data_IF_876245708693
#
_entry.id   IF_876245708693
#
_cell.length_a   1.000
_cell.length_b   1.000
_cell.length_c   1.000
_cell.angle_alpha   90.00
_cell.angle_beta   90.00
_cell.angle_gamma   90.00
#
_symmetry.space_group_name_H-M   'P 1'
#
loop_
_entity.id
_entity.type
_entity.pdbx_description
1 polymer ?
#
# COMPACT_ATOMS: atom_id res chain seq x y z
N UNK A 1 19.02 -0.60 -8.25
CA UNK A 1 18.89 -1.28 -9.17
C UNK A 1 16.89 -0.99 -9.21
N UNK A 2 16.69 -1.40 -10.88
CA UNK A 2 15.16 -1.04 -10.97
C UNK A 2 14.66 -1.74 -11.44
N UNK A 3 14.01 -2.29 -10.96
CA UNK A 3 12.78 -3.67 -11.68
C UNK A 3 11.56 -3.19 -12.15
N UNK A 4 11.21 -3.09 -13.13
CA UNK A 4 9.64 -2.90 -13.97
C UNK A 4 8.57 -4.23 -13.99
N UNK A 5 7.84 -4.45 -13.44
CA UNK A 5 6.58 -4.68 -14.57
C UNK A 5 6.68 -4.23 -15.67
N UNK A 6 5.99 -4.45 -16.56
CA UNK A 6 5.89 -4.62 -17.75
C UNK A 6 4.30 -3.81 -18.44
N UNK A 7 3.24 -4.99 -18.09
CA UNK A 7 1.82 -4.14 -18.91
C UNK A 7 1.53 -3.43 -18.15
N UNK A 8 0.86 -2.36 -18.21
CA UNK A 8 0.00 -1.21 -17.60
C UNK A 8 0.93 -0.70 -16.47
N UNK A 9 2.38 -0.72 -16.40
CA UNK A 9 3.33 -0.13 -15.85
C UNK A 9 4.47 0.69 -16.76
N UNK A 10 4.81 0.42 -17.78
CA UNK A 10 5.33 0.53 -18.66
C UNK A 10 4.45 1.49 -19.98
N UNK A 11 3.93 0.68 -20.44
CA UNK A 11 3.01 1.00 -21.56
C UNK A 11 0.94 0.29 -21.45
N UNK A 12 0.67 1.00 -21.67
CA UNK A 12 -0.78 0.78 -21.94
C UNK A 12 -1.56 -0.39 -22.67
N UNK A 13 -1.17 -1.46 -22.29
CA UNK A 13 -1.94 -2.71 -22.87
C UNK A 13 -3.27 -3.18 -22.28
N UNK A 14 -4.05 -2.32 -21.89
CA UNK A 14 -5.76 -2.19 -21.45
C UNK A 14 -6.36 -2.56 -22.34
N UNK A 15 -6.09 -2.14 -23.88
CA UNK A 15 -7.07 -3.08 -24.95
C UNK A 15 -6.77 -4.21 -25.43
N UNK A 16 -6.02 -5.01 -24.76
CA UNK A 16 -5.88 -6.10 -24.82
C UNK A 16 -5.28 -7.19 -23.84
N UNK A 17 -5.69 -6.51 -22.17
CA UNK A 17 -5.85 -6.94 -20.92
C UNK A 17 -6.34 -8.29 -20.59
N UNK A 18 -7.65 -8.43 -21.28
CA UNK A 18 -8.59 -9.25 -21.15
C UNK A 18 -7.88 -11.06 -21.73
N UNK A 19 -7.57 -10.44 -23.14
CA UNK A 19 -6.94 -11.61 -23.74
C UNK A 19 -5.46 -12.49 -23.11
N UNK A 20 -4.65 -11.37 -22.19
CA UNK A 20 -3.83 -11.43 -21.87
C UNK A 20 -3.99 -12.16 -20.85
N UNK A 21 -5.03 -12.23 -19.95
CA UNK A 21 -5.54 -12.62 -18.55
C UNK A 21 -5.94 -14.29 -18.80
N UNK A 22 -6.74 -14.07 -19.66
CA UNK A 22 -7.26 -15.17 -20.24
C UNK A 22 -6.90 -16.46 -21.38
N UNK A 23 -5.28 -15.61 -21.28
CA UNK A 23 -4.23 -16.21 -21.86
C UNK A 23 -4.32 -17.06 -23.77
N UNK A 24 -5.22 -15.97 -24.07
CA UNK A 24 -5.76 -16.17 -25.77
C UNK A 24 -4.19 -15.79 -26.20
N UNK A 25 -3.34 -16.56 -26.39
CA UNK A 25 -2.06 -15.40 -27.17
C UNK A 25 -1.93 -15.35 -28.63
N UNK A 26 -2.92 -16.01 -29.29
CA UNK A 26 -2.80 -15.90 -30.44
C UNK A 26 -4.21 -14.89 -30.98
N UNK A 27 -5.34 -14.42 -30.34
CA UNK A 27 -5.81 -13.13 -30.21
C UNK A 27 -4.99 -12.33 -29.97
N UNK A 28 -3.64 -12.29 -28.69
CA UNK A 28 -2.90 -11.29 -27.99
C UNK A 28 -2.01 -10.92 -29.55
N UNK A 29 -1.31 -12.06 -30.36
CA UNK A 29 -0.60 -11.31 -31.53
C UNK A 29 -0.82 -11.05 -32.25
N UNK A 30 -2.08 -11.44 -32.74
CA UNK A 30 -3.26 -10.47 -33.97
C UNK A 30 -3.33 -9.03 -33.02
N UNK A 31 -3.17 -8.78 -32.44
CA UNK A 31 -3.67 -7.22 -31.58
C UNK A 31 -2.53 -6.26 -31.14
N UNK A 32 -1.34 -7.00 -30.55
CA UNK A 32 0.01 -6.37 -30.57
C UNK A 32 0.01 -5.01 -30.98
N UNK A 33 -0.46 -4.48 -32.05
CA UNK A 33 -0.54 -3.12 -32.34
C UNK A 33 -1.47 -2.28 -31.65
N UNK A 34 -2.06 -2.92 -30.90
CA UNK A 34 -3.19 -1.38 -29.92
C UNK A 34 -2.58 -1.37 -28.89
N UNK A 35 -1.39 -1.84 -28.51
CA UNK A 35 -0.99 -1.51 -27.00
C UNK A 35 -0.15 -0.27 -27.46
N UNK A 36 -0.20 0.72 -26.90
CA UNK A 36 0.44 2.09 -26.70
C UNK A 36 0.70 2.37 -25.81
N UNK A 37 2.14 3.58 -25.36
CA UNK A 37 2.62 4.25 -24.98
C UNK A 37 1.98 4.93 -23.49
N UNK A 38 1.54 5.00 -22.63
CA UNK A 38 1.47 5.92 -22.03
C UNK A 38 1.72 7.45 -22.58
N UNK A 39 0.99 8.61 -21.99
CA UNK A 39 0.99 9.89 -22.34
C UNK A 39 2.38 10.22 -21.22
N UNK A 40 3.30 10.71 -21.86
CA UNK A 40 4.44 11.95 -20.54
C UNK A 40 3.33 12.68 -19.99
N UNK A 41 3.20 12.62 -19.02
CA UNK A 41 3.05 12.91 -17.92
C UNK A 41 4.11 14.01 -16.65
N UNK A 42 5.18 15.02 -17.96
CA UNK A 42 6.27 15.82 -17.19
C UNK A 42 7.18 15.78 -18.58
N UNK A 43 8.17 15.57 -18.05
CA UNK A 43 9.69 15.19 -19.00
C UNK A 43 9.49 13.47 -19.60
N UNK A 44 8.97 12.56 -19.18
CA UNK A 44 9.17 11.67 -19.44
C UNK A 44 7.60 10.43 -19.65
N UNK A 45 7.92 9.32 -20.69
CA UNK A 45 6.65 8.54 -20.74
C UNK A 45 7.28 7.53 -19.78
N UNK A 46 6.23 6.72 -18.91
CA UNK A 46 6.54 5.63 -18.10
C UNK A 46 7.72 4.56 -19.39
N UNK A 47 7.69 4.06 -20.07
CA UNK A 47 8.06 3.43 -21.27
C UNK A 47 9.56 3.86 -21.23
N UNK A 48 9.96 4.87 -21.18
CA UNK A 48 11.17 5.99 -21.35
C UNK A 48 11.88 5.51 -20.69
N UNK A 49 11.41 5.32 -18.74
CA UNK A 49 12.18 5.37 -18.07
C UNK A 49 13.38 4.21 -17.52
N UNK A 50 13.70 2.71 -18.31
CA UNK A 50 14.56 2.43 -18.22
C UNK A 50 15.37 3.04 -19.00
N UNK A 51 15.33 3.43 -20.67
CA UNK A 51 16.16 3.77 -21.17
C UNK A 51 17.17 5.53 -20.49
N UNK A 52 16.31 6.02 -19.74
CA UNK A 52 16.95 7.21 -19.06
C UNK A 52 17.99 7.06 -17.68
N UNK A 53 17.00 5.70 -16.67
CA UNK A 53 17.90 5.21 -15.96
C UNK A 53 19.14 4.68 -16.25
N UNK A 54 18.89 3.96 -17.35
CA UNK A 54 20.12 3.52 -17.79
C UNK A 54 21.58 4.40 -18.04
N UNK A 55 21.04 5.23 -18.99
CA UNK A 55 21.67 6.51 -19.04
C UNK A 55 22.56 7.14 -17.85
N UNK A 56 21.52 7.22 -16.92
CA UNK A 56 22.30 7.55 -15.52
C UNK A 56 23.23 6.44 -14.78
N UNK A 57 23.79 5.37 -15.24
CA UNK A 57 24.31 4.60 -14.97
C UNK A 57 23.56 3.37 -13.77
N UNK A 58 21.96 3.27 -14.36
CA UNK A 58 21.54 1.95 -13.47
C UNK A 58 21.30 0.73 -14.41
N UNK A 59 21.18 -0.14 -13.60
CA UNK A 59 20.71 -1.42 -13.94
C UNK A 59 19.36 -1.42 -13.86
N UNK A 60 18.64 -2.29 -15.02
CA UNK A 60 17.02 -2.43 -15.27
C UNK A 60 17.11 -3.73 -15.27
N UNK A 61 15.94 -4.29 -14.72
CA UNK A 61 15.50 -5.29 -15.24
C UNK A 61 13.87 -5.55 -15.66
N UNK A 62 13.37 -6.12 -16.15
CA UNK A 62 11.96 -6.73 -16.43
C UNK A 62 11.84 -7.75 -15.48
N UNK A 63 10.32 -7.68 -15.14
CA UNK A 63 9.74 -8.89 -13.93
C UNK A 63 8.34 -8.82 -14.79
N UNK A 64 7.97 -10.35 -15.53
CA UNK A 64 6.64 -10.10 -16.05
C UNK A 64 5.86 -11.31 -15.61
N UNK A 65 4.60 -11.78 -15.83
CA UNK A 65 3.71 -12.81 -15.49
C UNK A 65 3.18 -13.00 -16.89
N UNK A 66 3.70 -12.57 -18.05
CA UNK A 66 3.88 -12.58 -19.65
C UNK A 66 4.42 -13.46 -20.15
N UNK A 67 4.31 -14.63 -21.04
CA UNK A 67 5.49 -15.12 -21.30
C UNK A 67 6.15 -14.14 -22.38
N UNK A 68 7.63 -15.34 -22.10
CA UNK A 68 8.66 -14.41 -23.31
C UNK A 68 8.50 -13.64 -24.28
N UNK A 69 7.88 -14.40 -25.31
CA UNK A 69 7.73 -14.09 -26.79
C UNK A 69 7.03 -12.59 -26.61
N UNK A 70 6.46 -12.92 -26.08
CA UNK A 70 5.37 -11.33 -25.80
C UNK A 70 6.16 -10.05 -24.97
N UNK A 71 6.50 -10.61 -24.08
CA UNK A 71 7.67 -9.28 -23.54
C UNK A 71 8.53 -9.01 -24.08
N UNK A 72 9.50 -9.52 -24.91
CA UNK A 72 10.19 -9.70 -25.83
C UNK A 72 9.92 -8.97 -27.04
N UNK A 73 9.00 -8.95 -27.83
CA UNK A 73 7.82 -8.24 -28.92
C UNK A 73 7.69 -7.04 -28.45
N UNK A 74 7.31 -7.08 -27.19
CA UNK A 74 6.94 -5.41 -26.26
C UNK A 74 8.35 -4.55 -26.26
N UNK A 75 8.80 -4.77 -25.69
CA UNK A 75 10.08 -4.35 -25.27
C UNK A 75 10.84 -4.16 -26.43
N UNK A 76 10.69 -4.77 -27.75
CA UNK A 76 11.19 -4.51 -28.69
C UNK A 76 11.13 -3.46 -29.67
N UNK A 77 9.89 -3.27 -29.37
CA UNK A 77 8.55 -2.49 -30.30
C UNK A 77 8.55 -1.25 -29.57
N UNK A 78 8.91 -1.13 -28.54
CA UNK A 78 9.14 0.25 -26.70
C UNK A 78 10.74 0.47 -27.29
N UNK A 79 11.58 -0.25 -28.02
CA UNK A 79 12.66 0.06 -27.60
C UNK A 79 13.38 0.14 -25.77
N UNK A 80 12.95 -0.61 -25.17
CA UNK A 80 12.59 -0.53 -23.96
C UNK A 80 14.54 -1.69 -23.84
N UNK A 81 14.97 -0.99 -23.31
CA UNK A 81 16.94 -1.90 -22.80
C UNK A 81 16.61 -2.21 -21.64
N UNK A 82 17.12 -3.21 -21.12
CA UNK A 82 16.69 -3.94 -20.30
C UNK A 82 18.64 -5.10 -19.67
N UNK A 83 18.66 -5.45 -18.63
CA UNK A 83 19.82 -5.91 -18.22
C UNK A 83 19.53 -7.68 -17.84
N UNK A 84 18.04 -7.91 -17.40
CA UNK A 84 17.24 -9.32 -16.75
C UNK A 84 16.25 -8.84 -17.26
N UNK A 85 15.65 -9.87 -17.69
CA UNK A 85 14.14 -10.44 -18.09
C UNK A 85 13.95 -11.45 -17.71
N UNK A 86 12.83 -11.52 -16.66
CA UNK A 86 12.33 -12.81 -15.50
C UNK A 86 11.03 -12.43 -16.59
N UNK A 87 10.28 -13.71 -17.08
CA UNK A 87 9.13 -13.89 -17.61
C UNK A 87 8.87 -15.35 -17.16
N UNK A 88 7.14 -15.35 -17.50
CA UNK A 88 6.25 -16.31 -16.94
C UNK A 88 6.68 -17.69 -16.80
N UNK A 89 7.52 -18.16 -17.53
CA UNK A 89 8.30 -19.52 -17.69
C UNK A 89 9.82 -19.80 -17.15
N UNK A 90 10.23 -18.57 -16.01
CA UNK A 90 11.59 -18.62 -15.90
C UNK A 90 10.78 -18.92 -14.50
N UNK A 91 10.00 -19.06 -13.75
CA UNK A 91 9.82 -19.29 -12.58
C UNK A 91 8.56 -20.29 -11.76
N UNK A 92 8.99 -20.75 -10.60
CA UNK A 92 7.97 -21.78 -10.46
C UNK A 92 6.51 -21.25 -9.69
N UNK A 93 6.99 -19.92 -8.76
CA UNK A 93 5.87 -19.48 -8.04
C UNK A 93 6.02 -17.75 -8.94
N UNK A 94 4.56 -17.50 -9.12
CA UNK A 94 4.32 -15.95 -9.10
C UNK A 94 4.08 -14.76 -8.40
N UNK A 95 4.01 -13.75 -8.96
CA UNK A 95 4.20 -12.90 -8.18
C UNK A 95 2.30 -12.47 -7.46
N UNK A 96 1.92 -12.41 -6.49
CA UNK A 96 2.96 -12.13 -5.34
C UNK A 96 4.08 -12.63 -4.56
N UNK A 97 4.51 -13.75 -4.87
CA UNK A 97 5.32 -14.18 -4.39
C UNK A 97 6.74 -13.87 -4.85
N UNK A 98 7.71 -13.81 -3.99
CA UNK A 98 9.35 -12.90 -4.34
C UNK A 98 9.68 -13.43 -5.46
N UNK A 99 9.83 -14.88 -5.73
CA UNK A 99 10.45 -16.22 -6.38
C UNK A 99 10.93 -14.96 -7.78
N UNK A 100 9.95 -14.57 -8.45
CA UNK A 100 10.18 -13.96 -9.83
C UNK A 100 11.34 -12.46 -9.64
N UNK A 101 11.29 -11.72 -8.34
CA UNK A 101 12.35 -10.40 -8.15
C UNK A 101 13.38 -11.12 -8.03
N UNK A 102 13.43 -12.33 -7.12
CA UNK A 102 14.38 -13.03 -6.20
C UNK A 102 15.55 -13.57 -7.50
N UNK A 103 14.28 -13.90 -8.69
CA UNK A 103 15.35 -14.44 -9.89
C UNK A 103 16.22 -13.64 -10.41
N UNK A 104 15.43 -12.00 -10.90
CA UNK A 104 15.64 -11.44 -11.53
C UNK A 104 17.18 -10.89 -10.96
N UNK A 105 17.27 -10.41 -9.75
CA UNK A 105 18.64 -10.23 -8.71
C UNK A 105 20.15 -11.16 -8.72
N UNK A 106 19.33 -12.45 -8.56
CA UNK A 106 20.27 -13.79 -8.88
C UNK A 106 21.03 -13.95 -10.36
N UNK A 107 20.03 -13.41 -11.37
CA UNK A 107 20.90 -13.50 -12.41
C UNK A 107 21.83 -12.16 -13.12
N UNK A 108 21.94 -11.29 -12.60
CA UNK A 108 22.56 -9.85 -12.28
C UNK A 108 23.64 -9.93 -11.35
N UNK A 109 23.31 -10.87 -10.34
CA UNK A 109 24.55 -10.81 -9.03
C UNK A 109 24.23 -9.86 -7.76
N UNK A 110 22.89 -9.19 -8.09
CA UNK A 110 22.41 -8.06 -6.88
C UNK A 110 21.84 -9.08 -5.48
N UNK A 111 22.65 -8.40 -4.62
CA UNK A 111 21.54 -8.92 -3.34
C UNK A 111 20.33 -7.94 -3.13
N UNK A 112 19.35 -8.55 -2.79
CA UNK A 112 17.82 -8.13 -2.23
C UNK A 112 18.40 -6.75 -0.98
N UNK A 113 17.66 -5.74 -1.25
CA UNK A 113 17.92 -4.47 -0.31
C UNK A 113 16.91 -3.21 -0.74
N UNK A 114 16.74 -2.62 0.11
CA UNK A 114 15.96 -1.61 -0.15
C UNK A 114 16.61 -0.33 -1.22
N UNK A 115 17.67 -0.36 -1.42
CA UNK A 115 18.36 0.24 -2.58
C UNK A 115 17.66 -0.28 -3.79
N UNK A 116 17.56 -1.66 -4.27
CA UNK A 116 16.37 -2.18 -5.04
C UNK A 116 15.06 -1.43 -5.53
N UNK A 117 14.72 -0.57 -6.29
CA UNK A 117 13.07 -0.48 -6.52
C UNK A 117 12.52 -1.31 -7.31
N UNK A 118 11.45 -1.66 -6.96
CA UNK A 118 10.85 -2.52 -7.63
C UNK A 118 9.32 -1.62 -7.88
N UNK A 119 8.85 -1.47 -9.44
CA UNK A 119 8.15 -0.57 -9.96
C UNK A 119 6.72 -1.09 -10.58
N UNK A 120 5.58 -1.26 -10.34
CA UNK A 120 4.32 -2.14 -10.58
C UNK A 120 2.89 -1.45 -10.40
N UNK A 121 2.36 -1.60 -11.27
CA UNK A 121 0.76 -1.13 -11.06
C UNK A 121 -0.02 -1.58 -10.65
N UNK A 122 -0.11 -3.43 -9.81
CA UNK A 122 -0.71 -4.32 -9.23
C UNK A 122 -0.40 -4.71 -7.60
N UNK A 123 -1.53 -4.95 -6.46
CA UNK A 123 -1.34 -5.07 -5.50
C UNK A 123 -0.22 -6.23 -5.31
N UNK A 124 -0.31 -6.92 -6.33
CA UNK A 124 0.70 -8.33 -6.76
C UNK A 124 2.10 -7.93 -6.28
N UNK A 125 2.68 -6.58 -7.31
CA UNK A 125 4.14 -6.14 -7.44
C UNK A 125 4.44 -5.67 -6.05
N UNK A 126 3.37 -5.10 -5.44
CA UNK A 126 3.78 -4.47 -3.51
C UNK A 126 3.76 -5.46 -3.04
N UNK A 127 2.93 -6.83 -2.90
CA UNK A 127 3.49 -8.03 -1.45
C UNK A 127 4.60 -8.59 -2.05
N UNK A 128 4.86 -8.59 -3.46
CA UNK A 128 5.84 -8.67 -4.14
C UNK A 128 7.35 -8.54 -3.46
N UNK A 129 7.61 -7.29 -3.49
CA UNK A 129 8.75 -6.23 -3.04
C UNK A 129 8.99 -6.36 -2.21
N UNK A 130 7.73 -6.76 -0.82
CA UNK A 130 8.14 -7.05 0.53
C UNK A 130 8.53 -8.08 0.87
N UNK A 131 7.98 -9.14 -0.06
CA UNK A 131 8.64 -10.43 0.29
C UNK A 131 9.84 -10.80 -0.47
N UNK A 132 10.28 -10.00 -1.21
CA UNK A 132 11.78 -10.30 -1.86
C UNK A 132 12.63 -9.19 -0.79
N UNK A 133 12.18 -7.92 -0.17
CA UNK A 133 13.45 -7.34 0.61
C UNK A 133 13.67 -6.26 -0.09
N UNK A 134 13.29 -5.54 -1.57
CA UNK A 134 13.25 -4.60 -1.93
C UNK A 134 12.16 -3.62 -1.70
N UNK A 135 12.41 -2.10 -1.97
CA UNK A 135 11.61 -1.11 -2.41
C UNK A 135 10.61 -1.31 -3.22
N UNK A 136 8.78 -1.09 -3.04
CA UNK A 136 8.03 -0.96 -3.47
C UNK A 136 7.67 0.29 -3.93
N UNK A 137 7.16 0.59 -5.17
CA UNK A 137 7.17 1.82 -5.90
C UNK A 137 5.50 1.58 -6.64
N UNK A 138 4.21 1.94 -6.77
CA UNK A 138 3.50 1.79 -6.97
C UNK A 138 2.87 2.87 -8.07
N UNK A 139 2.53 2.59 -9.26
CA UNK A 139 2.42 3.55 -10.01
C UNK A 139 0.75 3.70 -10.70
N UNK A 140 0.50 5.21 -10.47
CA UNK A 140 -1.03 5.85 -10.62
C UNK A 140 -1.65 5.54 -11.41
N UNK A 141 -0.92 5.64 -13.10
CA UNK A 141 -1.26 5.54 -14.21
C UNK A 141 -2.12 4.48 -14.82
N UNK A 142 -1.76 3.04 -13.83
CA UNK A 142 -2.10 1.63 -13.85
C UNK A 142 -3.69 1.79 -13.64
N UNK A 143 -4.36 0.45 -13.75
CA UNK A 143 -6.14 0.02 -13.72
C UNK A 143 -6.58 0.23 -11.83
N UNK A 144 -4.91 -0.19 -11.62
CA UNK A 144 -5.56 -0.67 -9.92
C UNK A 144 -6.02 1.10 -9.46
N UNK A 145 -6.97 0.97 -8.49
CA UNK A 145 -7.49 2.11 -7.93
C UNK A 145 -6.47 2.26 -6.59
N UNK A 146 -6.44 3.69 -6.80
CA UNK A 146 -5.51 4.46 -5.40
C UNK A 146 -5.78 3.76 -4.14
N UNK A 147 -6.85 3.52 -3.90
CA UNK A 147 -7.59 2.51 -2.36
C UNK A 147 -6.78 1.26 -2.29
N UNK A 148 -6.71 0.59 -3.93
CA UNK A 148 -6.39 -0.88 -3.56
C UNK A 148 -5.22 -1.03 -3.18
N UNK A 149 -4.08 0.44 -4.19
CA UNK A 149 -2.38 0.17 -3.99
C UNK A 149 -2.26 1.30 -2.67
N UNK A 150 -3.24 2.10 -2.10
CA UNK A 150 -2.69 2.40 -0.59
C UNK A 150 -3.19 1.37 0.23
N UNK A 151 -4.27 0.21 -0.04
CA UNK A 151 -4.50 -0.44 1.02
C UNK A 151 -3.07 -1.96 1.61
N UNK A 152 -2.62 -1.94 0.35
CA UNK A 152 -1.32 -2.43 0.05
C UNK A 152 0.05 -1.77 0.38
N UNK A 153 -0.05 -0.87 0.86
CA UNK A 153 0.81 0.07 1.83
C UNK A 153 2.40 0.21 0.82
N UNK A 154 2.31 0.50 -0.18
CA UNK A 154 3.90 0.87 -1.12
C UNK A 154 4.38 1.83 -0.39
N UNK A 155 6.13 1.49 -0.60
CA UNK A 155 6.89 2.26 -0.22
C UNK A 155 6.97 4.03 -0.54
N UNK A 156 5.97 3.83 -1.93
CA UNK A 156 6.03 5.36 -2.85
C UNK A 156 4.59 5.13 -4.03
N UNK A 157 4.38 6.44 -3.62
CA UNK A 157 3.03 6.71 -5.14
C UNK A 157 4.07 7.56 -5.72
N UNK A 158 3.68 6.60 -7.12
CA UNK A 158 4.77 7.67 -8.34
C UNK A 158 2.90 7.95 -8.87
N UNK A 159 2.93 9.07 -8.64
CA UNK A 159 1.90 9.71 -10.01
C UNK A 159 2.55 10.17 -11.47
N UNK A 160 3.74 10.62 -11.68
CA UNK A 160 4.01 10.58 -12.67
C UNK A 160 5.39 9.99 -12.86
N UNK A 161 5.88 9.45 -13.83
CA UNK A 161 6.93 8.81 -14.54
C UNK A 161 8.15 9.87 -14.39
N UNK A 162 8.39 10.96 -14.71
CA UNK A 162 9.60 11.83 -14.38
C UNK A 162 9.81 11.75 -12.74
N UNK A 163 9.13 11.47 -11.67
CA UNK A 163 9.82 11.50 -10.68
C UNK A 163 10.52 11.28 -9.98
N UNK A 164 10.57 9.20 -11.06
CA UNK A 164 12.30 8.85 -10.58
C UNK A 164 13.19 9.34 -10.84
N UNK A 165 13.40 10.57 -12.43
CA UNK A 165 14.34 11.10 -12.63
C UNK A 165 14.84 12.35 -11.71
N UNK A 166 14.28 12.77 -10.47
CA UNK A 166 15.01 13.69 -9.82
C UNK A 166 16.23 13.39 -9.35
N UNK A 167 17.37 14.42 -10.07
CA UNK A 167 19.01 13.84 -9.14
C UNK A 167 19.43 14.59 -8.14
N UNK A 168 18.37 14.28 -6.93
CA UNK A 168 17.96 14.88 -5.64
C UNK A 168 18.57 13.20 -5.05
N UNK A 169 20.05 12.92 -5.14
CA UNK A 169 20.53 11.68 -5.26
C UNK A 169 19.88 11.32 -3.25
N UNK A 170 19.44 10.22 -3.34
CA UNK A 170 19.07 9.30 -1.84
C UNK A 170 17.33 9.04 -2.23
N UNK A 171 16.95 8.24 -3.11
CA UNK A 171 15.84 7.92 -3.24
C UNK A 171 16.40 6.15 -2.63
N UNK A 172 15.47 5.51 -1.96
CA UNK A 172 14.22 5.95 -0.62
C UNK A 172 14.44 6.39 0.41
N UNK A 173 15.96 6.78 0.93
CA UNK A 173 16.05 6.97 2.20
C UNK A 173 15.72 8.25 3.23
N UNK A 174 15.85 9.57 2.14
CA UNK A 174 15.41 10.99 2.43
C UNK A 174 14.22 11.35 2.98
N UNK A 175 13.21 10.96 1.47
CA UNK A 175 11.76 11.49 1.82
C UNK A 175 11.24 10.54 2.52
N UNK A 176 11.13 8.95 2.66
CA UNK A 176 10.87 8.55 3.61
C UNK A 176 10.95 8.56 5.08
N UNK A 177 11.88 9.08 5.54
CA UNK A 177 12.72 9.41 6.95
C UNK A 177 11.70 10.76 7.30
N UNK A 178 11.38 11.75 6.52
CA UNK A 178 11.11 13.01 6.61
C UNK A 178 9.96 12.93 7.26
N UNK A 179 8.98 12.61 6.19
CA UNK A 179 7.44 12.04 6.84
C UNK A 179 6.97 10.93 7.68
N UNK A 180 7.90 10.13 7.92
CA UNK A 180 7.53 9.32 8.98
C UNK A 180 7.99 9.41 10.38
N UNK A 181 8.97 10.31 10.30
CA UNK A 181 9.22 11.15 11.29
C UNK A 181 8.71 12.63 11.61
N UNK A 182 8.46 13.19 10.64
CA UNK A 182 7.05 13.98 11.19
C UNK A 182 5.92 13.59 11.46
N UNK A 183 5.05 12.25 11.22
CA UNK A 183 4.21 11.78 12.00
C UNK A 183 5.00 11.03 13.29
N UNK A 184 5.97 10.57 13.51
CA UNK A 184 6.05 10.30 15.08
C UNK A 184 6.37 11.13 15.51
N UNK A 185 6.79 12.31 15.22
CA UNK A 185 7.55 13.68 16.24
C UNK A 185 5.97 14.00 16.57
N UNK A 186 4.52 13.88 16.48
CA UNK A 186 3.76 14.48 16.74
C UNK A 186 3.49 13.78 17.89
N UNK A 187 4.15 12.60 18.66
CA UNK A 187 4.10 11.77 19.93
C UNK A 187 4.89 12.36 20.95
N UNK A 188 6.00 13.12 20.73
CA UNK A 188 6.92 14.31 21.59
C UNK A 188 6.60 15.81 21.23
N UNK A 189 6.36 16.34 19.86
CA UNK A 189 6.21 17.61 19.97
C UNK A 189 5.04 17.79 18.79
N UNK A 190 4.58 19.39 18.69
CA UNK A 190 4.28 19.79 17.48
C UNK A 190 4.63 20.47 16.11
N UNK A 191 5.88 20.49 16.26
CA UNK A 191 6.81 20.76 15.01
C UNK A 191 6.18 20.53 13.53
N UNK A 192 5.62 19.92 13.39
CA UNK A 192 5.12 19.44 12.15
C UNK A 192 3.44 19.10 11.89
N UNK A 193 2.44 19.38 13.04
CA UNK A 193 1.01 19.63 12.84
C UNK A 193 0.46 20.17 12.43
N UNK A 194 1.16 21.71 12.14
CA UNK A 194 0.53 22.29 11.05
C UNK A 194 0.44 22.33 9.60
N UNK A 195 1.40 21.69 9.05
CA UNK A 195 1.74 21.22 7.59
C UNK A 195 0.46 19.91 7.92
N UNK A 196 0.90 18.92 8.31
CA UNK A 196 0.28 17.90 8.66
C UNK A 196 -1.32 17.96 8.55
N UNK A 197 -1.53 18.92 9.52
CA UNK A 197 -2.62 19.32 9.35
C UNK A 197 -3.46 19.83 8.29
N UNK A 198 -2.93 20.95 7.79
CA UNK A 198 -3.29 21.23 6.03
C UNK A 198 -3.36 20.59 5.34
N UNK A 199 -2.86 19.22 5.06
CA UNK A 199 -2.68 18.13 4.13
C UNK A 199 -3.93 17.02 4.60
N UNK A 200 -4.54 17.00 5.80
CA UNK A 200 -5.71 16.39 6.45
C UNK A 200 -6.63 16.48 6.15
N UNK A 201 -6.96 18.20 6.36
CA UNK A 201 -7.93 19.16 5.69
C UNK A 201 -8.09 18.81 4.38
N UNK A 202 -7.29 19.15 3.71
CA UNK A 202 -7.36 19.13 2.24
C UNK A 202 -7.82 17.64 1.92
N UNK A 203 -7.27 16.69 2.34
CA UNK A 203 -7.33 15.46 2.01
C UNK A 203 -9.03 14.85 2.65
N UNK A 204 -9.43 15.37 3.36
CA UNK A 204 -11.07 15.78 3.84
C UNK A 204 -11.63 16.28 2.84
N UNK A 205 -11.17 17.66 2.28
CA UNK A 205 -12.06 18.41 1.46
C UNK A 205 -12.76 17.68 0.48
N UNK A 206 -11.70 16.34 -0.14
CA UNK A 206 -11.42 16.04 -1.45
C UNK A 206 -12.55 14.32 -1.48
N UNK A 207 -12.80 13.76 -0.19
CA UNK A 207 -13.83 12.92 -0.48
C UNK A 207 -15.24 12.75 -0.91
N UNK A 208 -15.04 11.94 -1.50
CA UNK A 208 -16.73 11.66 -2.13
C UNK A 208 -17.49 10.94 -1.32
N UNK A 209 -17.04 11.16 0.32
CA UNK A 209 -17.91 10.70 1.28
C UNK A 209 -18.22 12.05 2.18
N UNK A 210 -19.13 12.52 2.81
CA UNK A 210 -19.12 13.66 3.56
C UNK A 210 -19.39 13.62 5.10
N UNK A 211 -18.28 13.23 5.88
CA UNK A 211 -18.74 13.31 7.40
C UNK A 211 -19.41 14.40 8.27
N UNK A 212 -20.12 13.78 9.34
CA UNK A 212 -20.72 14.77 9.64
C UNK A 212 -19.70 15.38 10.76
N UNK A 213 -19.15 14.38 11.52
CA UNK A 213 -18.20 14.66 12.56
C UNK A 213 -16.59 14.32 12.32
N UNK A 214 -15.73 14.42 12.44
CA UNK A 214 -14.49 14.26 12.69
C UNK A 214 -13.98 13.88 14.23
N UNK A 215 -13.32 12.54 14.50
CA UNK A 215 -13.38 12.32 15.99
C UNK A 215 -11.79 11.82 15.95
N UNK A 216 -10.82 11.77 17.16
CA UNK A 216 -9.64 11.37 16.70
C UNK A 216 -9.32 9.90 17.71
N UNK A 217 -9.17 9.12 17.28
CA UNK A 217 -8.55 7.81 18.42
C UNK A 217 -8.09 8.05 19.68
N UNK A 218 -8.57 8.19 20.61
CA UNK A 218 -8.32 8.81 22.18
C UNK A 218 -7.19 8.70 22.53
N UNK A 219 -6.02 9.42 23.34
CA UNK A 219 -5.05 9.20 23.79
C UNK A 219 -5.13 8.17 24.97
N UNK A 220 -4.01 7.83 25.83
CA UNK A 220 -3.91 7.37 27.28
C UNK A 220 -3.93 8.44 28.30
N UNK A 221 -5.28 7.85 29.57
CA UNK A 221 -5.20 9.09 30.19
C UNK A 221 -3.86 9.37 31.00
N UNK A 222 -2.61 8.61 30.79
CA UNK A 222 -1.54 8.71 31.67
C UNK A 222 -0.69 9.83 30.17
N UNK A 223 -1.24 9.95 29.17
CA UNK A 223 -0.43 11.41 27.89
C UNK A 223 -0.78 12.94 28.67
N UNK A 224 -0.28 13.34 28.86
CA UNK A 224 -0.55 14.96 29.41
C UNK A 224 -0.82 15.58 28.33
N UNK A 225 0.14 14.97 26.82
CA UNK A 225 -0.64 15.95 25.74
C UNK A 225 -1.94 15.38 24.88
N UNK A 226 -2.17 16.14 23.59
CA UNK A 226 -3.23 15.52 22.91
C UNK A 226 -2.72 15.73 21.29
N UNK A 227 -1.72 14.34 20.93
CA UNK A 227 -1.07 14.66 19.55
C UNK A 227 -1.88 15.13 18.42
N UNK A 228 -3.59 15.17 18.44
CA UNK A 228 -3.99 15.43 17.45
C UNK A 228 -4.82 17.00 17.38
N UNK A 229 -4.93 17.60 19.08
CA UNK A 229 -5.28 18.78 18.95
C UNK A 229 -4.82 19.53 17.91
N UNK A 230 -3.67 20.23 18.06
CA UNK A 230 -2.96 21.00 17.11
C UNK A 230 -3.78 20.69 15.78
N UNK A 231 -3.09 19.52 15.08
CA UNK A 231 -3.25 18.99 13.69
C UNK A 231 -4.69 19.25 13.46
N UNK A 232 -5.72 18.26 13.84
CA UNK A 232 -6.88 18.61 13.85
C UNK A 232 -7.60 19.82 13.47
N UNK A 233 -7.12 20.91 14.64
CA UNK A 233 -7.56 22.47 14.72
C UNK A 233 -7.39 23.23 13.57
N UNK A 234 -5.92 22.56 13.32
CA UNK A 234 -5.25 23.31 12.04
C UNK A 234 -6.07 22.61 10.59
N UNK A 235 -6.45 21.56 10.57
CA UNK A 235 -7.21 20.66 9.71
C UNK A 235 -9.04 20.97 9.42
N UNK A 236 -9.03 21.58 10.39
CA UNK A 236 -10.81 21.93 10.60
C UNK A 236 -10.98 23.16 9.55
N UNK A 237 -9.38 24.21 9.20
CA UNK A 237 -9.79 25.66 8.75
C UNK A 237 -10.06 24.98 6.76
N UNK A 238 -10.21 23.19 6.87
CA UNK A 238 -10.71 23.13 5.41
C UNK A 238 -11.53 22.24 5.61
N UNK A 239 -12.55 22.38 6.37
CA UNK A 239 -13.34 21.29 6.66
C UNK A 239 -15.32 22.08 6.33
N UNK A 240 -15.60 21.88 5.19
CA UNK A 240 -16.95 21.89 5.49
C UNK A 240 -17.84 22.75 6.45
N UNK A 241 -18.78 23.66 6.33
CA UNK A 241 -19.43 23.87 6.92
C UNK A 241 -19.81 23.24 8.30
N UNK A 242 -20.27 21.88 7.70
CA UNK A 242 -21.21 21.19 8.27
C UNK A 242 -21.13 20.27 9.16
N UNK A 243 -19.03 20.10 9.06
CA UNK A 243 -18.12 19.00 9.55
C UNK A 243 -17.65 19.53 10.89
N UNK A 244 -18.36 18.67 11.94
CA UNK A 244 -17.49 19.38 13.29
C UNK A 244 -16.43 18.21 13.97
N UNK A 245 -15.58 19.26 14.24
CA UNK A 245 -14.98 18.59 14.79
C UNK A 245 -14.75 18.24 16.08
N UNK A 246 -15.05 16.72 17.10
CA UNK A 246 -15.00 16.45 18.21
C UNK A 246 -13.71 15.66 18.88
N UNK A 247 -13.30 16.13 19.13
CA UNK A 247 -11.50 15.62 19.97
C UNK A 247 -12.09 14.97 20.83
N UNK A 248 -13.24 15.10 21.85
CA UNK A 248 -13.44 14.19 23.05
C UNK A 248 -14.77 13.20 22.57
N UNK A 249 -14.91 12.79 21.51
CA UNK A 249 -15.80 11.62 21.25
C UNK A 249 -15.76 10.32 21.65
N UNK A 250 -14.58 10.18 21.67
CA UNK A 250 -14.11 8.66 22.51
C UNK A 250 -12.76 9.42 23.17
N UNK A 251 -13.04 8.39 24.55
CA UNK A 251 -12.18 7.98 25.84
C UNK A 251 -11.86 6.86 26.36
N UNK A 252 -10.28 6.56 26.13
CA UNK A 252 -9.94 5.53 27.02
C UNK A 252 -10.48 5.04 28.44
N UNK A 253 -10.98 4.00 28.50
CA UNK A 253 -11.62 3.42 30.04
C UNK A 253 -10.87 2.11 30.79
N UNK A 254 -10.17 1.40 30.04
CA UNK A 254 -9.16 0.43 29.97
C UNK A 254 -7.63 0.29 29.41
N UNK A 255 -6.33 0.83 30.26
CA UNK A 255 -5.44 1.00 29.86
C UNK A 255 -4.85 -0.51 30.11
N UNK A 256 -3.68 -0.73 28.22
CA UNK A 256 -3.68 -2.33 28.75
C UNK A 256 -1.54 -2.11 28.62
N UNK A 257 -1.47 -2.62 29.59
CA UNK A 257 0.02 -2.71 29.73
C UNK A 257 0.82 -3.57 29.05
N UNK A 258 1.73 -3.21 28.43
CA UNK A 258 2.45 -4.68 27.52
C UNK A 258 2.00 -4.69 26.00
N UNK A 259 0.77 -4.23 25.63
CA UNK A 259 0.16 -3.54 24.46
C UNK A 259 0.83 -3.80 22.90
N UNK A 260 2.03 -3.31 22.91
CA UNK A 260 3.04 -2.84 22.15
C UNK A 260 4.37 -4.29 22.02
N UNK A 261 4.24 -5.34 22.57
CA UNK A 261 5.17 -6.51 22.90
C UNK A 261 3.90 -7.49 22.49
N UNK A 262 2.48 -7.62 22.50
CA UNK A 262 1.42 -8.71 22.70
C UNK A 262 1.58 -8.77 20.61
N UNK A 263 1.50 -9.60 20.46
CA UNK A 263 0.83 -10.36 18.93
C UNK A 263 -0.42 -9.81 18.59
N UNK A 264 -0.84 -9.79 17.60
CA UNK A 264 -2.58 -9.37 16.88
C UNK A 264 -3.55 -10.10 17.72
N UNK A 265 -3.55 -10.94 17.50
CA UNK A 265 -4.75 -11.94 18.45
C UNK A 265 -4.82 -11.74 20.05
N UNK A 266 -3.42 -11.33 20.48
CA UNK A 266 -3.41 -10.96 21.82
C UNK A 266 -3.86 -9.49 22.15
N UNK A 267 -3.68 -8.56 21.33
CA UNK A 267 -3.97 -7.25 21.17
C UNK A 267 -5.70 -7.25 20.75
N UNK A 268 -6.32 -8.02 19.89
CA UNK A 268 -7.86 -7.59 19.56
C UNK A 268 -8.62 -8.46 20.63
N UNK A 269 -8.11 -9.01 21.48
CA UNK A 269 -8.72 -9.76 22.80
C UNK A 269 -8.78 -8.41 24.06
N UNK A 270 -7.20 -8.28 24.16
CA UNK A 270 -7.07 -7.08 24.96
C UNK A 270 -7.55 -5.32 25.01
N UNK A 271 -7.73 -5.35 23.77
CA UNK A 271 -8.55 -4.02 23.23
C UNK A 271 -9.93 -3.92 23.28
N UNK A 272 -10.41 -5.21 23.36
CA UNK A 272 -12.26 -5.01 23.86
C UNK A 272 -12.59 -3.96 25.34
N UNK A 273 -13.23 -3.70 24.83
CA UNK A 273 -14.03 -2.55 25.74
C UNK A 273 -13.55 -1.59 26.25
N UNK A 274 -12.28 -1.04 25.23
CA UNK A 274 -11.01 -0.07 25.49
C UNK A 274 -11.32 1.39 25.96
N UNK A 275 -12.54 1.99 25.08
CA UNK A 275 -13.17 2.78 24.86
C UNK A 275 -14.45 3.38 24.75
N UNK A 276 -14.85 4.47 25.39
CA UNK A 276 -16.05 4.84 25.81
C UNK A 276 -16.40 6.05 24.62
N UNK A 277 -17.89 6.12 24.19
CA UNK A 277 -17.85 7.61 24.05
C UNK A 277 -19.29 8.07 25.00
N UNK A 278 -18.97 9.31 25.33
CA UNK A 278 -20.17 9.88 25.99
C UNK A 278 -21.31 10.82 25.50
N UNK A 279 -20.96 10.53 23.50
CA UNK A 279 -21.60 11.47 22.88
C UNK A 279 -22.98 9.57 22.21
N UNK A 280 -23.89 10.36 22.04
CA UNK A 280 -24.82 9.61 20.69
C UNK A 280 -24.78 10.17 19.97
N UNK A 281 -24.71 9.33 19.36
CA UNK A 281 -24.01 9.72 17.74
C UNK A 281 -25.20 9.88 16.85
N UNK A 282 -26.51 9.82 17.15
CA UNK A 282 -27.92 9.54 16.27
C UNK A 282 -27.40 9.19 14.46
N UNK A 283 -26.87 8.63 14.10
CA UNK A 283 -27.15 8.03 12.97
C UNK A 283 -26.03 9.06 12.14
N UNK A 284 -25.21 9.74 12.86
CA UNK A 284 -24.13 10.70 11.48
C UNK A 284 -22.93 9.71 11.64
N UNK A 285 -22.45 10.02 10.64
CA UNK A 285 -21.54 9.59 9.63
C UNK A 285 -20.37 10.08 10.34
N UNK A 286 -19.02 9.68 10.50
CA UNK A 286 -17.84 9.95 11.85
C UNK A 286 -16.62 9.41 11.01
N UNK A 287 -16.26 10.37 10.43
CA UNK A 287 -14.30 9.99 9.75
C UNK A 287 -13.93 9.88 11.33
N UNK A 288 -13.03 8.51 11.28
CA UNK A 288 -12.49 8.30 12.85
C UNK A 288 -10.49 8.32 12.20
N UNK A 289 -9.76 9.11 12.90
CA UNK A 289 -8.76 9.98 12.70
C UNK A 289 -7.66 9.03 13.22
N UNK A 290 -6.12 8.39 12.94
CA UNK A 290 -5.73 7.75 13.75
C UNK A 290 -4.23 8.50 13.10
N UNK A 291 -2.87 7.82 13.91
CA UNK A 291 -1.78 8.64 13.18
C UNK A 291 -0.78 7.30 12.39
N UNK A 292 -1.31 6.34 12.59
CA UNK A 292 -0.78 5.12 11.77
C UNK A 292 -1.71 3.93 12.19
N UNK A 293 -2.03 3.45 10.81
CA UNK A 293 -2.76 2.55 11.07
C UNK A 293 -1.88 1.42 11.08
N UNK A 294 -1.96 0.26 11.83
CA UNK A 294 -0.93 -1.12 11.86
C UNK A 294 -1.99 -2.09 11.71
N UNK A 295 -2.63 -2.95 12.65
CA UNK A 295 -3.26 -4.61 12.39
C UNK A 295 -4.67 -3.59 12.95
N UNK A 296 -4.89 -2.49 12.90
CA UNK A 296 -6.51 -2.13 12.90
C UNK A 296 -7.03 -2.60 14.11
N UNK A 297 -6.36 -3.09 15.29
CA UNK A 297 -7.59 -3.31 16.32
C UNK A 297 -7.87 -2.31 17.35
N UNK A 298 -6.83 -1.32 17.53
CA UNK A 298 -7.26 -0.23 18.30
C UNK A 298 -8.55 0.77 17.17
N UNK A 299 -8.17 1.08 15.95
CA UNK A 299 -9.10 1.48 15.44
C UNK A 299 -10.60 0.61 15.50
N UNK A 300 -10.53 -0.55 15.12
CA UNK A 300 -11.43 -1.50 15.11
C UNK A 300 -12.11 -1.78 16.25
N UNK A 301 -11.73 -1.37 17.50
CA UNK A 301 -12.65 -1.06 18.52
C UNK A 301 -13.23 -0.07 18.70
N UNK A 302 -12.59 1.23 18.23
CA UNK A 302 -12.77 2.73 18.78
C UNK A 302 -14.38 2.68 17.57
N UNK A 303 -14.21 2.18 16.31
CA UNK A 303 -15.26 1.49 15.34
C UNK A 303 -16.69 1.13 16.24
N UNK A 304 -16.23 0.30 16.91
CA UNK A 304 -17.32 -0.58 17.38
C UNK A 304 -17.92 0.10 18.41
N UNK A 305 -17.13 1.35 19.49
CA UNK A 305 -17.66 1.87 20.41
C UNK A 305 -18.46 2.83 19.67
N UNK A 306 -18.19 3.38 18.34
CA UNK A 306 -18.70 4.57 17.85
C UNK A 306 -20.05 3.90 17.46
N UNK A 307 -20.35 2.82 16.88
CA UNK A 307 -21.32 2.21 16.24
C UNK A 307 -22.54 1.69 17.46
N UNK A 308 -21.61 1.00 18.52
CA UNK A 308 -22.18 0.94 19.98
C UNK A 308 -23.26 2.19 20.55
N UNK A 309 -22.79 3.53 20.66
CA UNK A 309 -23.28 4.47 20.70
C UNK A 309 -23.92 5.36 19.36
N UNK A 310 -24.37 4.58 18.88
CA UNK A 310 -25.51 5.31 17.57
C UNK A 310 -24.79 5.98 16.51
N UNK A 311 -23.57 5.48 16.00
CA UNK A 311 -23.14 6.32 14.99
C UNK A 311 -23.42 5.53 13.79
N UNK A 312 -23.74 5.71 12.15
CA UNK A 312 -24.33 5.24 11.57
C UNK A 312 -23.57 5.23 10.33
N UNK A 313 -22.47 5.43 9.91
CA UNK A 313 -21.36 5.03 9.17
C UNK A 313 -20.19 5.60 9.88
N UNK A 314 -19.31 4.62 10.03
CA UNK A 314 -17.63 4.86 10.36
C UNK A 314 -16.37 4.57 9.15
N UNK A 315 -15.98 5.31 8.90
CA UNK A 315 -14.61 4.97 8.29
C UNK A 315 -13.51 5.75 8.42
N UNK A 316 -12.23 5.51 8.30
CA UNK A 316 -10.94 5.72 9.06
C UNK A 316 -10.24 6.34 8.08
N UNK A 317 -9.32 7.19 8.37
CA UNK A 317 -8.05 7.84 7.89
C UNK A 317 -7.25 8.64 9.16
N UNK A 318 -6.26 7.52 8.12
CA UNK A 318 -4.86 7.89 9.02
C UNK A 318 -3.91 8.57 8.40
N UNK A 319 -2.90 8.78 9.13
CA UNK A 319 -1.44 9.78 8.66
C UNK A 319 -0.10 8.54 8.01
N UNK A 320 -0.43 7.80 8.74
CA UNK A 320 0.27 7.14 8.29
C UNK A 320 -0.23 5.27 8.05
N UNK A 321 0.76 4.22 7.53
CA UNK A 321 0.27 2.86 7.49
C UNK A 321 1.34 2.17 7.49
N UNK A 322 1.42 1.18 9.17
CA UNK A 322 2.61 0.35 9.16
C UNK A 322 2.88 -0.36 7.90
N UNK A 323 4.09 -0.12 7.55
CA UNK A 323 4.29 -1.65 6.09
C UNK A 323 4.25 -2.96 6.32
N UNK A 324 4.45 -3.27 7.99
CA UNK A 324 4.68 -4.72 8.51
C UNK A 324 3.29 -5.08 8.75
N UNK A 325 2.20 -4.48 8.26
CA UNK A 325 0.97 -4.87 8.49
C UNK A 325 0.66 -5.77 7.07
N UNK A 326 1.19 -6.23 6.11
CA UNK A 326 2.17 -7.18 5.72
C UNK A 326 3.12 -8.16 6.07
N UNK A 327 2.22 -8.70 7.33
CA UNK A 327 3.38 -9.42 8.30
C UNK A 327 3.65 -10.79 7.52
N UNK A 328 5.11 -10.74 7.15
CA UNK A 328 5.72 -12.01 6.32
C UNK A 328 5.59 -13.10 7.05
N UNK A 329 4.17 -13.95 6.71
CA UNK A 329 4.09 -15.00 7.51
C UNK A 329 4.25 -15.91 6.62
N UNK A 330 5.67 -16.48 6.65
CA UNK A 330 6.06 -17.57 6.02
C UNK A 330 5.79 -18.60 6.27
N UNK A 331 4.76 -19.44 5.54
CA UNK A 331 4.45 -20.81 5.96
C UNK A 331 5.15 -21.26 6.61
N UNK A 332 4.86 -22.47 7.70
CA UNK A 332 5.98 -23.37 8.52
C UNK A 332 6.10 -24.46 7.87
N UNK A 333 5.24 -24.97 6.41
CA UNK A 333 5.39 -26.11 5.39
C UNK A 333 6.71 -26.21 4.90
N UNK A 334 6.53 -25.13 4.11
CA UNK A 334 6.85 -24.83 2.96
C UNK A 334 8.16 -24.01 2.89
N UNK A 335 8.24 -22.59 3.51
CA UNK A 335 8.73 -21.49 3.67
C UNK A 335 7.92 -19.99 2.33
N UNK A 336 7.37 -20.37 2.32
CA UNK A 336 5.97 -19.42 1.03
C UNK A 336 5.84 -18.50 1.61
N UNK A 337 5.34 -17.06 1.10
CA UNK A 337 4.21 -16.92 2.26
C UNK A 337 3.11 -16.83 2.17
N UNK A 338 2.50 -16.63 3.31
CA UNK A 338 0.90 -16.90 3.48
C UNK A 338 0.07 -15.47 3.31
N UNK A 339 -1.15 -15.82 2.57
CA UNK A 339 -1.91 -14.89 1.79
C UNK A 339 -3.09 -14.80 2.84
N UNK A 340 -4.17 -13.62 3.28
CA UNK A 340 -5.69 -14.25 3.59
C UNK A 340 -6.03 -14.41 2.45
N UNK A 341 -6.92 -15.50 3.33
CA UNK A 341 -7.91 -16.22 2.15
C UNK A 341 -9.02 -16.58 2.43
N UNK A 342 -10.38 -16.03 1.92
CA UNK A 342 -11.65 -16.12 2.80
C UNK A 342 -12.87 -17.35 2.07
N UNK A 343 -13.33 -18.00 2.81
CA UNK A 343 -14.42 -19.36 2.77
C UNK A 343 -15.34 -19.03 1.80
N UNK A 344 -15.56 -19.36 0.23
CA UNK A 344 -17.10 -18.55 -0.26
C UNK A 344 -17.72 -19.28 -0.11
N UNK A 345 -18.35 -19.75 1.36
CA UNK A 345 -19.32 -19.98 1.90
C UNK A 345 -19.38 -19.39 3.19
N UNK A 346 -18.18 -19.75 4.07
CA UNK A 346 -18.79 -19.18 5.51
C UNK A 346 -18.21 -17.43 5.55
N UNK A 347 -17.48 -17.14 4.54
CA UNK A 347 -17.15 -15.37 4.48
C UNK A 347 -15.77 -15.53 5.84
N UNK A 348 -15.22 -16.50 6.05
CA UNK A 348 -14.54 -16.85 7.42
C UNK A 348 -12.87 -16.54 6.66
N UNK A 349 -11.98 -15.52 7.49
CA UNK A 349 -10.93 -15.50 6.59
C UNK A 349 -9.71 -16.59 7.24
N UNK A 350 -9.28 -17.26 6.41
CA UNK A 350 -7.64 -17.57 7.00
C UNK A 350 -6.62 -16.89 6.37
N UNK A 351 -5.41 -17.68 7.31
CA UNK A 351 -3.72 -17.76 6.13
C UNK A 351 -4.07 -18.90 5.48
N UNK A 352 -3.87 -18.68 4.10
CA UNK A 352 -3.45 -20.08 3.35
C UNK A 352 -1.86 -19.64 2.77
N UNK A 353 -1.12 -20.50 2.79
CA UNK A 353 0.00 -20.84 1.94
C UNK A 353 -0.25 -20.14 0.11
N UNK A 354 0.86 -19.76 -0.10
CA UNK A 354 0.77 -19.14 -1.66
C UNK A 354 0.61 -19.60 -2.54
N UNK A 355 1.45 -21.17 -2.11
CA UNK A 355 1.29 -22.41 -2.85
C UNK A 355 -0.40 -23.00 -2.69
N UNK A 356 -1.67 -22.67 -2.02
CA UNK A 356 -2.68 -23.43 -2.19
C UNK A 356 -3.33 -23.63 -2.72
N UNK A 357 -4.12 -24.53 -3.10
CA UNK A 357 -4.05 -25.84 -2.76
C UNK A 357 -3.28 -26.99 -3.23
N UNK A 358 -2.86 -26.70 -4.01
CA UNK A 358 -1.68 -27.61 -5.20
C UNK A 358 -0.80 -28.12 -4.97
N UNK A 359 0.07 -26.97 -4.49
CA UNK A 359 2.03 -26.93 -3.97
C UNK A 359 1.86 -26.91 -2.09
N UNK A 360 1.19 -26.46 -1.82
CA UNK A 360 0.84 -26.15 -0.11
C UNK A 360 -0.38 -26.25 0.05
N UNK A 361 -0.96 -27.54 1.14
CA UNK A 361 -2.19 -26.90 1.56
C UNK A 361 -2.39 -26.33 3.07
N UNK A 362 -0.92 -25.87 3.44
CA UNK A 362 -0.74 -25.74 5.04
C UNK A 362 -1.57 -24.07 5.00
N UNK A 363 -2.88 -24.32 6.13
CA UNK A 363 -3.81 -23.28 6.14
C UNK A 363 -3.66 -23.04 7.94
N UNK A 364 -3.19 -21.85 8.53
CA UNK A 364 -3.32 -21.53 9.72
C UNK A 364 -5.15 -19.89 9.75
N UNK A 365 -5.70 -20.16 11.21
CA UNK A 365 -6.74 -19.81 11.31
C UNK A 365 -6.30 -18.28 11.19
N UNK A 366 -6.65 -17.52 10.59
CA UNK A 366 -6.68 -16.25 10.48
C UNK A 366 -6.23 -15.21 11.92
#
# INVERSE_FOLDING_TARGET
MFLFDLDMTLFDSSAIAQQRRFQMWDNVRQNMHLIRPFPAQGRAAPHELPALLRADGQRIGIVTSSPEWYATSVLQQFRIPYDVLVSYGNTQNHKPDPEPILEALRRVGVAATTETLYIGDDVGDIEASYHAGVTSVAVRWGPTSIFELSSSAPDVFMSKASTLLRREHSWPRLYWRSVSAAVLSLKSDDTHAKILGEAVGRAIATLDWAPDYVVPVPMKPSQQRNRFELLLNEAADHFDEDIELELKGLRVVKEIEGYKQMNSLERAEAIKGAFHSNFRWNNNKILLIDDVYTTGETTGECVRTLAASGAGEVRIMTLAKDQRVFARKTCPACGRSMKIRENHTTHFKFWGCSGYPHHCQNTENF
#
